data_IF_532399056815
#
_entry.id   IF_532399056815
#
_cell.length_a   1.000
_cell.length_b   1.000
_cell.length_c   1.000
_cell.angle_alpha   90.00
_cell.angle_beta   90.00
_cell.angle_gamma   90.00
#
_symmetry.space_group_name_H-M   'P 1'
#
loop_
_entity.id
_entity.type
_entity.pdbx_description
1 polymer ?
#
# COMPACT_ATOMS: atom_id res chain seq x y z
N UNK A 1 -15.01 -2.13 4.03
CA UNK A 1 -14.72 -0.89 3.89
C UNK A 1 -14.50 -0.61 2.70
N UNK A 2 -15.09 0.24 1.96
CA UNK A 2 -14.89 0.43 0.89
C UNK A 2 -13.35 1.13 0.57
N UNK A 3 -12.92 1.04 -1.18
CA UNK A 3 -11.60 1.55 -1.47
C UNK A 3 -11.84 3.29 -1.47
N UNK A 4 -10.32 3.65 -1.21
CA UNK A 4 -10.22 5.14 -0.96
C UNK A 4 -8.83 5.39 -1.39
N UNK A 5 -8.85 7.09 -1.61
CA UNK A 5 -7.51 7.23 -1.88
C UNK A 5 -7.05 7.98 -0.89
N UNK A 6 -5.26 8.07 -0.65
CA UNK A 6 -4.82 9.06 0.44
C UNK A 6 -3.23 9.66 0.01
N UNK A 7 -3.39 10.92 -0.13
CA UNK A 7 -1.76 11.40 -0.84
C UNK A 7 -0.68 11.36 0.57
N UNK A 8 0.37 10.65 -0.17
CA UNK A 8 1.43 10.67 0.81
C UNK A 8 2.51 11.28 0.40
N UNK A 9 3.63 12.04 1.35
CA UNK A 9 4.70 12.33 1.27
C UNK A 9 5.42 11.77 1.29
N UNK A 10 6.57 10.66 0.38
CA UNK A 10 8.16 10.03 0.79
C UNK A 10 8.76 10.73 -0.01
N UNK A 11 10.10 10.28 0.99
CA UNK A 11 11.40 11.68 0.20
C UNK A 11 11.29 12.69 -0.56
N UNK A 12 10.03 13.18 -0.38
CA UNK A 12 9.86 14.52 -0.91
C UNK A 12 8.79 14.40 -1.82
N UNK A 13 8.97 13.29 -2.42
CA UNK A 13 7.50 13.28 -3.39
C UNK A 13 6.71 12.66 -3.00
N UNK A 14 5.65 13.31 -3.41
CA UNK A 14 3.92 12.90 -3.19
C UNK A 14 3.12 12.03 -4.28
N UNK A 15 2.80 10.71 -3.91
CA UNK A 15 1.93 10.18 -3.76
C UNK A 15 0.59 9.83 -3.99
N UNK A 16 -0.43 9.91 -4.47
CA UNK A 16 -1.36 9.60 -4.80
C UNK A 16 -1.79 8.10 -4.89
N UNK A 17 -2.45 7.52 -3.71
CA UNK A 17 -2.49 5.94 -3.71
C UNK A 17 -3.59 5.78 -3.45
N UNK A 18 -3.95 4.73 -4.31
CA UNK A 18 -5.61 4.16 -4.05
C UNK A 18 -5.55 2.70 -3.17
N UNK A 19 -6.39 2.68 -1.89
CA UNK A 19 -5.99 2.17 -1.04
C UNK A 19 -7.73 1.04 -1.23
N UNK A 20 -7.06 -0.24 -0.94
CA UNK A 20 -8.37 -1.05 -1.23
C UNK A 20 -7.93 -2.16 0.25
N UNK A 21 -9.18 -1.78 1.16
CA UNK A 21 -9.39 -2.46 2.49
C UNK A 21 -9.62 -4.07 2.34
N UNK A 22 -8.61 -4.79 3.29
CA UNK A 22 -9.31 -6.31 3.07
C UNK A 22 -9.62 -6.70 4.25
N UNK A 23 -9.38 -7.96 4.84
CA UNK A 23 -10.10 -8.36 5.82
C UNK A 23 -8.80 -7.93 7.11
N UNK A 24 -8.98 -7.99 8.19
CA UNK A 24 -8.18 -8.87 9.33
C UNK A 24 -7.28 -7.33 9.20
N UNK A 25 -7.32 -6.44 8.80
CA UNK A 25 -6.17 -4.98 8.64
C UNK A 25 -5.50 -4.76 8.06
N UNK A 26 -5.38 -5.55 6.77
CA UNK A 26 -5.02 -5.52 5.96
C UNK A 26 -5.15 -4.97 4.65
N UNK A 27 -4.56 -3.89 4.02
CA UNK A 27 -4.75 -2.88 3.04
C UNK A 27 -3.94 -2.99 1.68
N UNK A 28 -4.61 -3.34 0.67
CA UNK A 28 -3.44 -3.55 -0.97
C UNK A 28 -3.75 -1.84 -1.34
N UNK A 29 -2.48 -1.26 -1.68
CA UNK A 29 -1.83 -0.62 -1.59
C UNK A 29 -2.07 -0.39 -3.45
N UNK A 30 -2.23 -0.04 -4.05
CA UNK A 30 -2.85 0.55 -5.82
C UNK A 30 -1.60 1.84 -6.01
N UNK A 31 -0.69 2.01 -7.06
CA UNK A 31 -0.32 3.47 -7.58
C UNK A 31 -0.33 3.36 -9.04
N UNK A 32 -1.07 4.29 -9.12
CA UNK A 32 -1.23 4.66 -10.92
C UNK A 32 -2.10 3.32 -11.43
N UNK A 33 -3.27 2.74 -10.84
CA UNK A 33 -3.79 1.20 -11.16
C UNK A 33 -3.15 0.30 -11.06
N UNK A 34 -1.71 0.22 -10.71
CA UNK A 34 -0.89 -1.40 -10.57
C UNK A 34 -0.76 -1.31 -8.86
N UNK A 35 -0.65 -2.28 -8.56
CA UNK A 35 -0.50 -2.91 -7.36
C UNK A 35 0.87 -3.05 -6.77
N UNK A 36 0.97 -1.99 -5.67
CA UNK A 36 2.41 -1.95 -5.21
C UNK A 36 2.56 -3.06 -4.17
N UNK A 37 1.90 -3.20 -3.58
CA UNK A 37 2.58 -4.16 -2.07
C UNK A 37 0.65 -4.13 -1.42
N UNK A 38 1.25 -4.65 -0.24
CA UNK A 38 0.19 -4.66 1.09
C UNK A 38 0.74 -4.07 2.16
N UNK A 39 -0.33 -3.52 3.36
CA UNK A 39 0.22 -3.03 4.11
C UNK A 39 -0.22 -3.66 5.10
N UNK A 40 0.03 -3.87 6.68
CA UNK A 40 -0.78 -4.55 7.24
C UNK A 40 -0.73 -3.32 9.05
N UNK A 41 -1.89 -3.55 9.86
CA UNK A 41 -1.42 -3.24 11.07
C UNK A 41 -1.48 -4.48 11.83
N UNK A 42 -0.69 -4.47 12.61
CA UNK A 42 -0.77 -5.04 14.07
C UNK A 42 -1.50 -4.86 14.70
N UNK A 43 -2.10 -5.47 16.29
CA UNK A 43 -3.03 -4.72 17.26
C UNK A 43 -2.05 -3.85 18.11
N UNK A 44 -0.54 -3.68 17.75
CA UNK A 44 0.32 -2.80 18.38
C UNK A 44 -0.11 -1.85 17.91
N UNK A 45 -0.43 -1.06 16.81
CA UNK A 45 -0.44 -0.12 15.66
C UNK A 45 1.03 0.13 14.99
N UNK A 46 1.49 -0.79 14.72
CA UNK A 46 2.68 -0.94 14.00
C UNK A 46 2.73 -1.28 12.67
N UNK A 47 2.88 -0.82 11.68
CA UNK A 47 2.32 -0.88 10.48
C UNK A 47 3.51 -1.84 9.62
N UNK A 48 3.39 -2.96 8.81
CA UNK A 48 4.40 -3.26 8.09
C UNK A 48 3.86 -3.69 6.66
N UNK A 49 4.84 -3.33 5.83
CA UNK A 49 4.11 -3.50 4.25
C UNK A 49 5.22 -4.63 3.87
N UNK A 50 4.66 -5.35 2.84
CA UNK A 50 4.75 -6.45 1.88
C UNK A 50 4.88 -6.05 0.73
N UNK A 51 5.80 -5.88 -0.01
CA UNK A 51 5.60 -5.35 -1.59
C UNK A 51 5.57 -7.02 -2.49
N UNK A 52 5.48 -6.03 -3.98
CA UNK A 52 4.14 -7.56 -4.71
C UNK A 52 5.46 -8.17 -5.12
N UNK A 53 6.62 -7.39 -4.82
CA UNK A 53 8.11 -8.89 -5.43
C UNK A 53 8.00 -10.17 -4.06
N UNK A 54 7.52 -9.72 -2.40
CA UNK A 54 7.70 -10.64 -1.65
C UNK A 54 5.80 -11.28 -1.62
N UNK A 55 5.11 -10.99 -2.35
CA UNK A 55 3.95 -11.57 -2.24
C UNK A 55 4.05 -12.77 -2.59
N UNK A 56 3.22 -13.71 -2.32
CA UNK A 56 3.56 -15.51 -2.38
C UNK A 56 2.98 -15.25 -4.23
N UNK A 57 3.55 -15.98 -5.22
CA UNK A 57 3.00 -16.17 -6.41
C UNK A 57 1.74 -16.71 -6.66
N UNK A 58 1.12 -17.33 -5.49
CA UNK A 58 0.17 -18.39 -5.26
C UNK A 58 -0.74 -17.37 -5.03
N UNK A 59 -0.91 -16.46 -4.06
CA UNK A 59 -1.69 -15.58 -3.74
C UNK A 59 -2.81 -15.27 -4.97
N UNK A 60 -3.81 -16.09 -5.04
CA UNK A 60 -4.64 -15.44 -5.93
C UNK A 60 -4.85 -13.38 -6.50
N UNK A 61 -3.86 -12.87 -7.04
CA UNK A 61 -4.03 -11.38 -7.27
C UNK A 61 -4.82 -11.68 -8.66
N UNK A 62 -5.99 -10.64 -8.20
CA UNK A 62 -6.89 -10.63 -9.41
C UNK A 62 -6.15 -9.79 -10.49
N UNK A 63 -5.86 -9.87 -11.73
CA UNK A 63 -5.56 -9.62 -13.14
C UNK A 63 -4.88 -8.34 -12.68
N UNK A 64 -4.45 -7.68 -12.12
CA UNK A 64 -3.20 -6.08 -12.11
C UNK A 64 -2.15 -6.94 -12.80
N UNK A 65 -2.65 -6.44 -14.29
CA UNK A 65 -1.20 -6.37 -14.76
C UNK A 65 0.10 -5.91 -14.44
N UNK A 66 0.93 -6.20 -14.22
CA UNK A 66 2.39 -5.27 -13.72
C UNK A 66 2.83 -4.86 -14.87
N UNK A 67 2.53 -3.88 -15.06
CA UNK A 67 3.01 -3.03 -16.07
C UNK A 67 4.29 -2.63 -15.55
N UNK A 68 5.78 -3.48 -16.64
CA UNK A 68 6.68 -2.71 -16.50
C UNK A 68 7.27 -1.62 -16.91
N UNK A 69 6.33 -0.81 -17.36
CA UNK A 69 6.65 0.39 -17.57
C UNK A 69 6.47 1.83 -16.78
N UNK A 70 5.74 1.15 -15.70
CA UNK A 70 6.28 2.01 -14.53
C UNK A 70 7.52 2.03 -14.11
N UNK A 71 8.65 2.49 -14.58
CA UNK A 71 10.08 3.02 -14.83
C UNK A 71 10.83 3.43 -13.69
N UNK A 72 10.13 4.13 -12.76
CA UNK A 72 10.63 5.37 -11.98
C UNK A 72 9.97 5.68 -10.83
N UNK A 73 8.94 4.37 -9.99
CA UNK A 73 8.44 5.18 -9.07
C UNK A 73 8.69 3.83 -8.16
N UNK A 74 9.57 2.94 -7.76
CA UNK A 74 9.96 2.06 -6.52
C UNK A 74 9.53 3.11 -5.28
N UNK A 75 8.20 2.76 -4.88
CA UNK A 75 7.13 3.32 -3.78
C UNK A 75 8.02 1.89 -3.23
N UNK A 76 8.96 2.14 -2.18
CA UNK A 76 9.21 1.47 -1.15
C UNK A 76 8.68 1.31 0.26
N UNK A 77 7.57 -0.03 -0.04
CA UNK A 77 6.99 -0.18 1.21
C UNK A 77 7.33 -0.63 2.21
N UNK A 78 8.72 -0.01 2.18
CA UNK A 78 9.31 -0.80 3.70
C UNK A 78 9.96 0.32 5.19
N UNK A 79 10.10 0.01 6.18
CA UNK A 79 10.55 0.91 7.02
C UNK A 79 9.47 2.03 7.01
N UNK A 80 10.46 3.15 6.95
CA UNK A 80 10.02 4.34 7.39
C UNK A 80 8.10 4.54 6.32
N UNK A 81 8.33 4.00 5.04
CA UNK A 81 7.58 4.66 3.95
C UNK A 81 6.30 3.89 4.59
N UNK A 82 6.09 2.41 4.82
CA UNK A 82 5.23 1.49 5.23
C UNK A 82 4.25 2.30 6.78
N UNK A 83 5.60 3.13 7.65
CA UNK A 83 4.62 3.52 8.46
C UNK A 83 3.77 5.16 8.28
N UNK A 84 4.54 5.74 7.32
CA UNK A 84 3.91 6.71 7.13
C UNK A 84 2.30 6.71 6.52
N UNK A 85 2.42 5.68 5.39
CA UNK A 85 1.24 5.19 4.72
C UNK A 85 0.34 4.64 5.47
N UNK A 86 0.36 3.64 6.31
CA UNK A 86 -0.13 3.59 7.36
C UNK A 86 -0.92 4.22 8.48
N UNK A 87 -0.15 5.03 8.66
CA UNK A 87 -0.67 6.30 9.95
C UNK A 87 -1.60 7.01 8.93
N UNK A 88 -1.21 7.70 7.51
CA UNK A 88 -2.30 8.06 6.73
C UNK A 88 -3.80 7.54 6.68
N UNK A 89 -3.38 5.86 6.07
CA UNK A 89 -4.73 5.06 6.45
C UNK A 89 -5.72 5.10 7.80
N UNK A 90 -4.76 5.16 9.30
CA UNK A 90 -5.29 5.62 9.96
C UNK A 90 -6.22 6.70 10.60
N UNK A 91 -5.33 7.77 9.84
CA UNK A 91 -6.09 9.08 10.23
C UNK A 91 -7.18 9.37 9.08
N UNK A 92 -7.14 8.76 7.57
CA UNK A 92 -8.45 8.73 6.99
C UNK A 92 -9.60 8.01 7.73
N UNK A 93 -9.07 6.59 8.16
CA UNK A 93 -10.23 6.40 8.97
C UNK A 93 -10.73 6.91 10.35
N UNK A 94 -10.25 8.16 9.99
CA UNK A 94 -10.72 8.34 11.54
C UNK A 94 -9.84 8.57 12.58
N UNK A 95 -9.02 8.75 12.84
CA UNK A 95 -7.88 8.51 13.70
C UNK A 95 -8.14 9.37 15.34
#
# INVERSE_FOLDING_TARGET
MDPFNIIVNLDGQKFDLNIHPQESGVFKVLYHGGLVGEIHTDDRESWRATSIKDLDPELELPMYEYDGSIDDVRIILEGEHAQQIGRAIADYQGG
#
